data_IF_950903405579
#
_entry.id   IF_950903405579
#
_cell.length_a   1.000
_cell.length_b   1.000
_cell.length_c   1.000
_cell.angle_alpha   90.00
_cell.angle_beta   90.00
_cell.angle_gamma   90.00
#
_symmetry.space_group_name_H-M   'P 1'
#
loop_
_entity.id
_entity.type
_entity.pdbx_description
1 polymer ?
#
# COMPACT_ATOMS: atom_id res chain seq x y z
N UNK A 1 25.18 -29.59 -11.07
CA UNK A 1 25.22 -28.98 -9.65
C UNK A 1 25.81 -27.57 -9.85
N UNK A 2 25.40 -26.89 -8.85
CA UNK A 2 25.54 -25.84 -8.50
C UNK A 2 27.11 -25.55 -8.57
N UNK A 3 28.01 -24.70 -9.03
CA UNK A 3 29.34 -24.19 -9.61
C UNK A 3 29.92 -22.86 -8.43
N UNK A 4 30.63 -23.01 -7.70
CA UNK A 4 31.28 -22.13 -7.23
C UNK A 4 31.71 -20.95 -8.22
N UNK A 5 31.85 -19.56 -8.15
CA UNK A 5 32.05 -18.51 -8.93
C UNK A 5 32.97 -17.53 -7.70
N UNK A 6 34.29 -17.23 -7.91
CA UNK A 6 35.16 -16.09 -7.23
C UNK A 6 34.75 -14.88 -8.15
N UNK A 7 34.86 -13.57 -7.51
CA UNK A 7 34.73 -12.36 -8.58
C UNK A 7 35.12 -12.32 -10.02
N UNK A 8 35.75 -12.55 -10.52
CA UNK A 8 36.37 -12.72 -11.85
C UNK A 8 35.38 -13.49 -12.53
N UNK A 9 35.30 -15.00 -11.83
CA UNK A 9 34.00 -15.75 -12.88
C UNK A 9 32.36 -15.06 -12.49
N UNK A 10 32.18 -14.13 -11.41
CA UNK A 10 31.14 -13.63 -11.75
C UNK A 10 30.67 -12.63 -12.79
N UNK A 11 31.75 -12.22 -12.96
CA UNK A 11 31.91 -11.11 -14.25
C UNK A 11 31.83 -11.17 -15.71
N UNK A 12 32.65 -12.80 -15.53
CA UNK A 12 32.72 -13.21 -16.94
C UNK A 12 31.33 -14.17 -17.12
N UNK A 13 30.78 -14.91 -15.94
CA UNK A 13 29.47 -15.49 -16.33
C UNK A 13 28.25 -14.31 -16.70
N UNK A 14 28.29 -13.57 -15.70
CA UNK A 14 27.16 -12.63 -15.81
C UNK A 14 27.53 -11.84 -17.48
N UNK A 15 28.37 -11.61 -17.78
CA UNK A 15 28.31 -11.07 -19.62
C UNK A 15 28.20 -12.29 -20.18
N UNK A 16 28.35 -13.33 -20.20
CA UNK A 16 28.16 -14.51 -20.84
C UNK A 16 26.78 -14.98 -20.95
N UNK A 17 25.89 -15.06 -19.79
CA UNK A 17 24.30 -14.97 -19.34
C UNK A 17 23.41 -13.99 -20.31
N UNK A 18 24.07 -12.47 -20.17
CA UNK A 18 23.35 -11.49 -20.97
C UNK A 18 23.83 -11.69 -22.66
N UNK A 19 24.93 -12.06 -22.76
CA UNK A 19 25.21 -12.55 -24.40
C UNK A 19 23.70 -13.68 -24.94
N UNK A 20 24.23 -14.53 -24.18
CA UNK A 20 23.62 -15.83 -24.58
C UNK A 20 22.14 -16.20 -24.16
N UNK A 21 21.17 -15.08 -24.02
CA UNK A 21 19.73 -14.71 -23.93
C UNK A 21 18.97 -14.91 -24.67
N UNK A 22 18.50 -15.61 -24.84
CA UNK A 22 16.96 -15.73 -25.73
C UNK A 22 15.93 -15.31 -25.79
N UNK A 23 15.33 -15.86 -24.36
CA UNK A 23 14.13 -15.08 -23.98
C UNK A 23 13.81 -14.72 -22.80
N UNK A 24 14.92 -14.41 -21.60
CA UNK A 24 14.54 -13.31 -20.59
C UNK A 24 16.12 -12.97 -20.14
N UNK A 25 16.11 -11.76 -19.71
CA UNK A 25 16.99 -10.97 -18.65
C UNK A 25 15.96 -10.68 -17.38
N UNK A 26 16.55 -11.28 -16.09
CA UNK A 26 16.25 -11.02 -15.16
C UNK A 26 17.47 -10.44 -14.47
N UNK A 27 17.69 -9.20 -13.70
CA UNK A 27 18.13 -8.80 -13.24
C UNK A 27 17.78 -8.13 -11.79
N UNK A 28 18.14 -9.01 -11.12
CA UNK A 28 17.85 -8.60 -9.21
C UNK A 28 18.77 -8.01 -8.55
N UNK A 29 18.49 -7.13 -8.05
CA UNK A 29 20.10 -6.22 -7.43
C UNK A 29 19.55 -5.49 -5.85
N UNK A 30 20.00 -5.02 -5.27
CA UNK A 30 20.11 -3.89 -4.19
C UNK A 30 20.21 -2.84 -4.15
N UNK A 31 20.68 -2.63 -5.33
CA UNK A 31 21.60 -0.93 -5.67
C UNK A 31 20.90 -0.85 -7.45
N UNK A 32 19.98 -0.10 -7.66
CA UNK A 32 20.25 0.15 -8.96
C UNK A 32 20.93 1.26 -9.50
N UNK A 33 22.20 0.47 -9.55
CA UNK A 33 23.85 0.80 -10.42
C UNK A 33 24.06 -0.15 -11.52
N UNK A 34 23.80 0.00 -12.41
CA UNK A 34 24.39 -1.10 -13.26
C UNK A 34 25.37 -0.12 -14.26
N UNK A 35 26.29 -0.79 -14.67
CA UNK A 35 27.98 -0.62 -15.41
C UNK A 35 27.48 -0.17 -16.42
N UNK A 36 28.32 0.88 -17.44
CA UNK A 36 27.63 0.84 -18.88
C UNK A 36 27.48 -0.34 -19.65
N UNK A 37 28.70 -1.48 -19.21
CA UNK A 37 28.68 -2.70 -20.37
C UNK A 37 27.59 -3.51 -20.20
N UNK A 38 27.13 -3.34 -19.03
CA UNK A 38 25.61 -4.23 -18.82
C UNK A 38 24.93 -3.35 -19.43
N UNK A 39 24.95 -1.83 -19.58
CA UNK A 39 23.33 -0.92 -20.10
C UNK A 39 23.30 -1.34 -21.57
N UNK A 40 24.47 -1.62 -22.27
CA UNK A 40 24.82 -1.56 -23.90
C UNK A 40 24.22 -2.87 -23.90
N UNK A 41 24.68 -4.08 -23.43
CA UNK A 41 23.99 -4.91 -23.59
C UNK A 41 22.50 -5.58 -23.45
N UNK A 42 21.76 -4.70 -22.74
CA UNK A 42 20.68 -4.73 -22.67
C UNK A 42 19.93 -3.85 -23.57
N UNK A 43 20.56 -2.25 -24.04
CA UNK A 43 20.21 -1.78 -24.87
C UNK A 43 20.15 -2.60 -26.51
N UNK A 44 20.96 -3.02 -26.31
CA UNK A 44 21.22 -4.11 -27.93
C UNK A 44 20.39 -5.50 -27.75
N UNK A 45 19.71 -5.92 -26.76
CA UNK A 45 18.88 -6.97 -26.65
C UNK A 45 17.47 -6.18 -27.10
N UNK A 46 17.28 -5.53 -26.45
CA UNK A 46 16.09 -4.85 -26.71
C UNK A 46 15.95 -4.38 -28.26
N UNK A 47 17.23 -3.66 -28.84
CA UNK A 47 16.86 -3.06 -29.88
C UNK A 47 16.59 -4.77 -31.00
N UNK A 48 17.20 -5.63 -30.76
CA UNK A 48 17.09 -6.89 -31.40
C UNK A 48 15.24 -7.32 -31.51
N UNK A 49 15.07 -7.14 -30.42
CA UNK A 49 13.27 -7.36 -30.45
C UNK A 49 13.74 -8.65 -29.76
N UNK A 50 14.53 -9.95 -29.85
CA UNK A 50 14.40 -11.18 -29.49
C UNK A 50 13.86 -11.62 -28.16
N UNK A 51 14.42 -10.92 -27.19
CA UNK A 51 13.63 -11.14 -25.57
C UNK A 51 12.07 -11.30 -25.41
N UNK A 52 11.22 -11.88 -24.58
CA UNK A 52 10.19 -11.47 -24.35
C UNK A 52 10.08 -10.80 -22.94
N UNK A 53 11.32 -11.00 -22.22
CA UNK A 53 11.38 -10.19 -21.28
C UNK A 53 12.80 -9.78 -20.87
N UNK A 54 12.89 -8.38 -20.42
CA UNK A 54 14.32 -7.85 -20.16
C UNK A 54 13.54 -7.28 -18.48
N UNK A 55 13.99 -7.43 -17.56
CA UNK A 55 13.19 -7.30 -16.00
C UNK A 55 14.15 -6.56 -15.15
N UNK A 56 14.27 -6.08 -14.30
CA UNK A 56 14.78 -4.97 -12.83
C UNK A 56 14.43 -4.88 -11.87
N UNK A 57 14.90 -5.68 -10.91
CA UNK A 57 14.26 -5.65 -9.84
C UNK A 57 15.50 -5.25 -9.20
N UNK A 58 14.67 -4.21 -8.10
CA UNK A 58 15.89 -3.05 -6.75
C UNK A 58 15.02 -3.03 -5.64
N UNK A 59 16.29 -2.77 -4.35
CA UNK A 59 16.05 -2.59 -3.30
C UNK A 59 15.52 -1.40 -3.14
N UNK A 60 15.66 -0.83 -2.09
CA UNK A 60 15.69 0.28 -1.74
C UNK A 60 16.82 1.73 -1.56
N UNK A 61 16.77 1.72 -3.09
CA UNK A 61 17.64 3.01 -3.43
C UNK A 61 16.75 4.07 -4.63
N UNK A 62 17.22 5.62 -4.73
CA UNK A 62 16.14 6.33 -5.04
C UNK A 62 17.28 5.86 -6.42
N UNK A 63 16.34 6.25 -7.40
CA UNK A 63 16.89 6.00 -8.98
C UNK A 63 17.43 7.48 -9.07
N UNK A 64 18.86 7.57 -9.58
CA UNK A 64 19.25 8.62 -9.94
C UNK A 64 19.00 8.82 -11.62
N UNK A 65 18.97 10.29 -11.76
CA UNK A 65 18.78 10.65 -13.70
C UNK A 65 19.99 9.60 -14.05
N UNK A 66 20.52 9.65 -13.83
CA UNK A 66 21.60 8.94 -15.00
C UNK A 66 20.79 7.45 -15.44
N UNK A 67 20.21 6.82 -14.00
CA UNK A 67 20.02 5.69 -14.23
C UNK A 67 18.29 5.14 -15.34
N UNK A 68 17.54 6.72 -15.01
CA UNK A 68 16.31 6.50 -15.52
C UNK A 68 16.91 6.86 -17.23
N UNK A 69 17.96 7.52 -17.44
CA UNK A 69 18.03 8.28 -18.73
C UNK A 69 18.45 6.73 -19.92
N UNK A 70 19.39 5.42 -18.93
CA UNK A 70 19.78 4.37 -19.88
C UNK A 70 18.72 3.67 -19.87
N UNK A 71 17.65 3.66 -18.62
CA UNK A 71 16.38 2.61 -18.85
C UNK A 71 15.64 2.72 -20.12
N UNK A 72 15.33 4.57 -20.12
CA UNK A 72 14.28 4.93 -21.41
C UNK A 72 14.93 4.49 -22.56
N UNK A 73 15.90 4.15 -23.25
CA UNK A 73 16.60 3.55 -24.11
C UNK A 73 16.36 2.12 -24.67
N UNK A 74 15.50 1.78 -23.80
CA UNK A 74 15.00 0.12 -23.62
C UNK A 74 13.47 0.33 -23.63
N UNK A 75 12.91 -0.24 -25.08
CA UNK A 75 11.37 -0.03 -24.74
C UNK A 75 10.74 -1.23 -23.85
N UNK A 76 11.10 -2.32 -23.62
CA UNK A 76 10.77 -3.33 -23.68
C UNK A 76 11.12 -3.84 -22.01
N UNK A 77 11.87 -2.27 -21.09
CA UNK A 77 12.21 -3.08 -19.68
C UNK A 77 11.30 -2.85 -18.93
N UNK A 78 11.23 -3.90 -17.80
CA UNK A 78 10.23 -4.01 -16.77
C UNK A 78 10.82 -3.45 -15.59
N UNK A 79 10.95 -2.50 -14.63
CA UNK A 79 11.24 -2.25 -13.83
C UNK A 79 10.06 -2.40 -12.23
N UNK A 80 10.97 -2.94 -11.74
CA UNK A 80 10.02 -3.49 -10.08
C UNK A 80 11.02 -2.70 -9.19
N UNK A 81 10.18 -1.94 -7.70
CA UNK A 81 11.36 -1.71 -6.51
C UNK A 81 10.40 -2.69 -5.41
N UNK A 82 11.72 -3.45 -4.86
CA UNK A 82 11.07 -4.62 -3.62
C UNK A 82 11.72 -3.40 -2.40
N UNK A 83 11.07 -2.56 -1.59
CA UNK A 83 11.73 -1.92 -0.25
C UNK A 83 12.48 -2.74 0.55
N UNK A 84 12.48 -3.64 0.84
CA UNK A 84 12.85 -4.91 1.52
C UNK A 84 13.82 -6.15 0.43
N UNK A 85 14.26 -5.55 -0.40
CA UNK A 85 15.38 -6.96 -1.27
C UNK A 85 17.02 -6.30 -0.82
N UNK A 86 17.56 -7.69 -0.50
CA UNK A 86 19.12 -7.23 0.22
C UNK A 86 19.46 -8.66 -1.26
N UNK A 87 18.49 -9.02 -2.24
CA UNK A 87 19.19 -10.17 -3.05
C UNK A 87 19.88 -9.77 -3.86
N UNK A 88 20.90 -10.42 -4.66
CA UNK A 88 21.27 -10.28 -5.97
C UNK A 88 21.68 -11.51 -6.75
N UNK A 89 21.08 -11.68 -7.57
CA UNK A 89 20.95 -12.36 -8.58
C UNK A 89 20.44 -12.25 -9.90
N UNK A 90 21.18 -12.94 -10.93
CA UNK A 90 21.50 -12.39 -12.51
C UNK A 90 20.91 -13.68 -13.36
N UNK A 91 20.11 -13.77 -14.01
CA UNK A 91 18.86 -15.25 -14.49
C UNK A 91 18.59 -14.57 -16.00
N UNK A 92 19.23 -16.08 -17.03
CA UNK A 92 18.65 -15.83 -18.04
C UNK A 92 17.62 -17.00 -18.30
N UNK A 93 16.98 -17.87 -19.38
CA UNK A 93 16.31 -19.20 -19.34
C UNK A 93 16.72 -20.03 -19.28
N UNK A 94 18.33 -19.92 -19.16
CA UNK A 94 19.49 -21.55 -19.03
C UNK A 94 20.02 -21.94 -17.68
N UNK A 95 20.49 -20.30 -17.60
CA UNK A 95 21.49 -20.07 -16.23
C UNK A 95 20.87 -19.24 -15.01
N UNK A 96 21.30 -19.12 -14.03
CA UNK A 96 21.31 -17.88 -12.91
C UNK A 96 22.28 -17.99 -12.02
N UNK A 97 22.88 -17.15 -11.52
CA UNK A 97 23.88 -16.23 -10.58
C UNK A 97 23.48 -16.01 -9.31
N UNK A 98 23.47 -16.78 -8.59
CA UNK A 98 23.34 -15.51 -6.96
C UNK A 98 25.37 -15.45 -6.11
N UNK A 99 25.04 -14.16 -6.20
CA UNK A 99 26.13 -13.94 -5.80
C UNK A 99 26.28 -12.43 -4.83
N UNK A 100 27.29 -12.54 -4.28
CA UNK A 100 27.40 -10.78 -3.03
C UNK A 100 27.86 -9.95 -4.19
N UNK A 101 28.14 -9.95 -5.48
CA UNK A 101 28.35 -8.56 -6.44
C UNK A 101 26.92 -8.25 -6.56
N UNK A 102 27.38 -6.84 -6.83
CA UNK A 102 26.78 -5.40 -7.72
C UNK A 102 26.59 -5.62 -8.50
N UNK A 103 26.05 -4.68 -9.09
CA UNK A 103 26.19 -4.44 -10.76
C UNK A 103 26.74 -3.30 -11.21
N UNK A 104 27.85 -2.65 -10.50
CA UNK A 104 28.55 -1.26 -10.66
C UNK A 104 30.06 -1.77 -10.31
N UNK A 105 30.77 -0.70 -11.31
CA UNK A 105 31.79 -0.72 -11.53
C UNK A 105 33.42 -1.11 -10.48
N UNK A 106 33.15 -0.74 -9.34
CA UNK A 106 33.56 -0.59 -8.01
C UNK A 106 33.62 -1.75 -7.30
N UNK A 107 32.34 -2.94 -8.10
CA UNK A 107 32.57 -4.21 -7.14
C UNK A 107 33.24 -5.31 -7.87
N UNK A 108 33.31 -5.33 -9.23
CA UNK A 108 33.96 -5.83 -9.90
C UNK A 108 35.70 -5.64 -9.88
N UNK A 109 36.09 -4.61 -9.32
CA UNK A 109 37.92 -4.41 -9.18
C UNK A 109 38.13 -4.33 -8.00
N UNK A 110 37.74 -4.39 -7.17
CA UNK A 110 38.03 -4.10 -5.69
C UNK A 110 37.66 -4.38 -4.76
N UNK A 111 36.24 -5.44 -4.59
CA UNK A 111 35.81 -6.18 -3.67
C UNK A 111 36.07 -7.92 -4.10
N UNK A 112 36.09 -8.68 -3.21
CA UNK A 112 36.33 -9.87 -3.04
C UNK A 112 34.69 -10.04 -2.79
N UNK A 113 34.31 -10.67 -3.87
CA UNK A 113 32.91 -11.41 -4.06
C UNK A 113 32.72 -13.11 -4.21
N UNK A 114 32.22 -13.16 -3.88
CA UNK A 114 31.59 -14.87 -3.75
C UNK A 114 29.99 -15.11 -4.66
N UNK A 115 30.23 -16.22 -5.35
CA UNK A 115 28.77 -16.83 -5.83
C UNK A 115 28.88 -18.16 -6.21
N UNK A 116 27.22 -18.45 -6.59
CA UNK A 116 27.56 -19.74 -7.21
C UNK A 116 26.29 -19.56 -8.87
N UNK A 117 26.80 -20.41 -9.12
CA UNK A 117 26.08 -20.58 -11.56
C UNK A 117 24.98 -21.66 -11.09
N UNK A 118 23.84 -21.86 -11.42
CA UNK A 118 22.88 -22.66 -11.15
C UNK A 118 22.73 -22.73 -12.95
N UNK A 119 23.04 -24.52 -13.63
CA UNK A 119 22.26 -24.17 -15.08
C UNK A 119 20.88 -25.12 -14.61
N UNK A 120 20.35 -24.65 -15.48
CA UNK A 120 19.20 -25.09 -15.61
C UNK A 120 18.90 -26.64 -15.95
N UNK A 121 19.30 -27.10 -17.21
CA UNK A 121 19.52 -28.48 -17.20
C UNK A 121 20.36 -29.35 -16.29
N UNK A 122 21.16 -28.59 -15.34
CA UNK A 122 22.05 -29.50 -14.60
C UNK A 122 21.28 -29.54 -13.11
N UNK A 123 20.56 -28.41 -12.76
CA UNK A 123 19.89 -28.30 -11.53
C UNK A 123 18.67 -27.59 -11.62
N UNK A 124 17.51 -28.21 -12.18
CA UNK A 124 16.10 -27.70 -12.66
C UNK A 124 15.32 -27.20 -11.29
N UNK A 125 15.84 -28.06 -10.54
CA UNK A 125 14.59 -27.97 -9.07
C UNK A 125 15.38 -26.61 -8.30
N UNK A 126 16.95 -26.30 -8.38
CA UNK A 126 17.08 -24.91 -7.88
C UNK A 126 16.91 -23.81 -9.05
N UNK A 127 16.82 -23.77 -10.22
CA UNK A 127 16.90 -22.80 -10.63
C UNK A 127 15.28 -22.66 -11.03
N UNK A 128 14.57 -23.92 -10.91
CA UNK A 128 12.80 -23.36 -11.08
C UNK A 128 12.41 -23.11 -9.73
N UNK A 129 12.72 -23.46 -8.65
CA UNK A 129 12.91 -22.96 -6.98
C UNK A 129 13.19 -21.07 -7.00
N UNK A 130 14.21 -20.80 -7.67
CA UNK A 130 14.93 -19.85 -7.92
C UNK A 130 13.81 -18.80 -8.45
N UNK A 131 13.62 -19.01 -9.78
CA UNK A 131 12.14 -18.41 -10.22
C UNK A 131 10.61 -18.31 -9.49
N UNK A 132 10.79 -19.17 -8.87
CA UNK A 132 9.33 -18.99 -7.79
C UNK A 132 9.43 -17.85 -6.91
N UNK A 133 10.73 -17.66 -6.26
CA UNK A 133 11.14 -16.23 -5.24
C UNK A 133 11.18 -15.16 -6.58
N UNK A 134 11.66 -15.24 -7.76
CA UNK A 134 11.73 -14.09 -8.38
C UNK A 134 10.51 -13.24 -8.96
N UNK A 135 9.78 -14.46 -9.18
CA UNK A 135 8.43 -14.34 -9.49
C UNK A 135 7.66 -13.82 -8.28
N UNK A 136 7.50 -14.03 -7.34
CA UNK A 136 7.15 -13.59 -6.12
C UNK A 136 7.70 -12.12 -5.75
N UNK A 137 8.71 -11.92 -6.11
CA UNK A 137 9.11 -10.37 -6.16
C UNK A 137 8.62 -9.57 -7.20
N UNK A 138 8.41 -9.87 -8.32
CA UNK A 138 7.98 -9.40 -9.12
C UNK A 138 6.37 -8.91 -9.02
N UNK A 139 5.83 -10.08 -8.35
CA UNK A 139 4.40 -9.73 -7.80
C UNK A 139 4.21 -8.92 -6.84
N UNK A 140 5.07 -8.81 -5.83
CA UNK A 140 5.21 -8.53 -4.42
C UNK A 140 5.83 -6.98 -4.92
N UNK A 141 6.33 -6.30 -5.72
CA UNK A 141 7.11 -5.45 -6.58
C UNK A 141 6.64 -4.22 -6.78
N UNK A 142 6.60 -2.95 -6.24
CA UNK A 142 6.31 -1.83 -6.82
C UNK A 142 6.57 -1.69 -8.44
N UNK A 143 5.78 -2.15 -9.22
CA UNK A 143 6.56 -1.94 -10.50
C UNK A 143 6.29 -0.19 -10.76
N UNK A 144 7.84 0.40 -11.70
CA UNK A 144 7.65 1.44 -11.49
C UNK A 144 7.72 1.59 -13.28
N UNK A 145 6.25 2.47 -13.88
CA UNK A 145 6.62 3.20 -15.00
C UNK A 145 7.46 4.39 -15.50
N UNK A 146 8.10 4.43 -16.47
CA UNK A 146 9.51 5.24 -16.68
C UNK A 146 8.90 6.57 -16.89
N UNK A 147 7.83 6.91 -17.50
CA UNK A 147 6.50 8.50 -17.23
C UNK A 147 6.91 8.83 -15.40
N UNK A 148 6.17 7.95 -14.43
CA UNK A 148 6.13 8.24 -13.22
C UNK A 148 7.56 8.42 -12.45
N UNK A 149 8.55 8.07 -13.58
CA UNK A 149 10.21 8.45 -12.76
C UNK A 149 10.62 9.64 -12.95
N UNK A 150 10.21 10.67 -13.83
CA UNK A 150 10.50 11.96 -14.22
C UNK A 150 10.27 13.34 -13.01
N UNK A 151 9.14 12.69 -12.03
CA UNK A 151 8.85 13.75 -11.03
C UNK A 151 9.39 13.56 -9.60
N UNK A 152 10.10 12.38 -9.68
CA UNK A 152 11.07 12.11 -8.45
C UNK A 152 12.84 12.67 -8.37
N UNK A 153 13.33 12.88 -9.80
CA UNK A 153 14.66 13.89 -9.70
C UNK A 153 14.81 15.03 -8.72
N UNK A 154 14.02 15.93 -8.09
CA UNK A 154 14.45 16.75 -7.65
C UNK A 154 14.38 16.61 -6.02
N UNK A 155 14.56 15.29 -5.23
CA UNK A 155 14.79 15.65 -3.60
C UNK A 155 16.45 14.79 -3.28
N UNK A 156 17.23 15.76 -2.74
CA UNK A 156 18.34 15.61 -2.79
C UNK A 156 18.61 14.32 -1.52
N UNK A 157 19.63 13.64 -1.44
CA UNK A 157 20.87 13.26 -0.76
C UNK A 157 20.91 13.52 0.66
N UNK A 158 20.63 12.67 1.70
CA UNK A 158 22.17 11.91 2.27
C UNK A 158 21.31 10.95 3.71
N UNK A 159 22.30 9.55 3.37
CA UNK A 159 22.29 8.79 4.71
C UNK A 159 21.86 8.26 5.71
N UNK A 160 21.82 6.87 5.01
CA UNK A 160 21.49 5.53 6.42
C UNK A 160 22.55 5.42 7.37
N UNK A 161 22.35 4.98 8.36
CA UNK A 161 22.98 3.81 9.07
C UNK A 161 22.52 3.20 10.11
N UNK A 162 22.43 1.82 10.17
CA UNK A 162 21.45 0.72 10.77
C UNK A 162 22.06 0.54 12.35
N UNK A 163 20.72 -0.13 13.08
CA UNK A 163 21.19 -1.42 13.50
C UNK A 163 19.90 -2.31 14.06
N UNK A 164 19.69 -3.35 13.78
CA UNK A 164 18.86 -4.53 14.22
C UNK A 164 18.94 -4.57 16.62
N UNK A 165 18.45 -5.26 17.20
CA UNK A 165 17.91 -6.03 17.15
C UNK A 165 16.70 -5.81 18.71
N UNK A 166 15.92 -6.64 18.77
CA UNK A 166 15.88 -7.99 20.06
C UNK A 166 14.04 -8.35 19.96
N UNK A 167 14.24 -9.62 20.54
CA UNK A 167 12.96 -10.78 20.92
C UNK A 167 12.00 -10.37 21.81
N UNK A 168 11.14 -11.20 21.91
CA UNK A 168 10.08 -11.91 22.85
C UNK A 168 8.90 -11.34 23.18
N UNK A 169 7.54 -11.44 23.41
CA UNK A 169 7.12 -12.88 23.91
C UNK A 169 5.66 -13.30 22.90
N UNK A 170 5.97 -14.45 22.75
CA UNK A 170 4.30 -15.25 21.81
C UNK A 170 3.34 -15.09 22.75
N UNK A 171 1.58 -14.49 22.35
CA UNK A 171 0.94 -14.46 22.88
C UNK A 171 0.29 -15.55 21.68
N UNK A 172 -0.57 -16.64 21.70
CA UNK A 172 -1.39 -16.79 21.03
C UNK A 172 -2.05 -15.83 19.45
N UNK A 173 -2.14 -15.89 18.37
CA UNK A 173 -2.41 -15.03 17.30
C UNK A 173 -3.90 -14.38 17.18
N UNK A 174 -4.07 -13.21 17.45
CA UNK A 174 -5.32 -12.77 17.66
C UNK A 174 -5.80 -12.58 16.34
N UNK A 175 -6.63 -13.74 16.02
CA UNK A 175 -7.32 -13.63 14.77
C UNK A 175 -8.28 -12.63 14.21
N UNK A 176 -8.32 -11.75 13.66
CA UNK A 176 -8.36 -9.99 13.26
C UNK A 176 -9.88 -10.65 12.71
N UNK A 177 -11.19 -9.78 12.61
CA UNK A 177 -11.97 -9.88 11.84
C UNK A 177 -11.99 -8.96 10.50
N UNK A 178 -12.83 -8.93 9.18
CA UNK A 178 -12.14 -8.83 7.82
C UNK A 178 -12.10 -7.41 8.29
N UNK A 179 -13.23 -6.58 9.24
CA UNK A 179 -12.98 -5.31 9.26
C UNK A 179 -11.82 -4.42 9.71
N UNK A 180 -11.68 -5.43 10.86
CA UNK A 180 -10.17 -4.92 11.68
C UNK A 180 -8.84 -5.40 10.78
N UNK A 181 -8.74 -6.69 10.30
CA UNK A 181 -8.09 -6.41 9.12
C UNK A 181 -7.56 -5.06 8.06
N UNK A 182 -8.77 -4.77 7.52
CA UNK A 182 -8.89 -3.18 6.86
C UNK A 182 -8.25 -2.69 7.37
N UNK A 183 -8.90 -1.78 8.72
CA UNK A 183 -8.55 -1.30 9.27
C UNK A 183 -6.82 -0.82 9.90
N UNK A 184 -6.52 -2.23 10.29
CA UNK A 184 -4.94 -2.53 10.59
C UNK A 184 -4.18 -2.09 8.81
N UNK A 185 -4.53 -2.93 8.19
CA UNK A 185 -4.00 -2.49 7.08
C UNK A 185 -3.45 -0.84 6.24
N UNK A 186 -5.06 -0.13 6.64
CA UNK A 186 -4.92 1.42 6.34
C UNK A 186 -3.81 2.12 7.36
N UNK A 187 -4.09 1.96 8.57
CA UNK A 187 -3.35 2.33 10.09
C UNK A 187 -1.75 2.21 9.65
N UNK A 188 -1.24 0.39 9.17
CA UNK A 188 -0.04 0.72 8.57
C UNK A 188 0.05 1.63 7.28
N UNK A 189 -0.79 1.54 6.38
CA UNK A 189 -0.26 2.69 5.22
C UNK A 189 0.24 4.23 5.26
N UNK A 190 -0.88 4.42 6.96
CA UNK A 190 -0.81 5.97 7.31
C UNK A 190 0.36 5.84 8.50
N UNK A 191 0.80 5.15 8.86
CA UNK A 191 1.51 4.96 9.95
C UNK A 191 3.31 5.56 9.11
N UNK A 192 3.20 4.67 7.70
CA UNK A 192 4.42 4.95 7.14
C UNK A 192 4.17 6.27 6.00
N UNK A 193 3.02 6.85 5.73
CA UNK A 193 3.08 7.73 4.96
C UNK A 193 3.38 9.28 5.78
N UNK A 194 2.38 8.85 7.37
CA UNK A 194 2.86 10.10 7.98
C UNK A 194 4.26 10.16 8.49
N UNK A 195 5.41 8.65 8.76
CA UNK A 195 6.58 8.92 9.06
C UNK A 195 7.16 9.76 7.94
N UNK A 196 7.28 9.76 6.49
CA UNK A 196 7.76 10.59 6.01
C UNK A 196 7.23 11.70 5.44
N UNK A 197 6.42 12.09 5.83
CA UNK A 197 6.16 13.62 6.05
C UNK A 197 6.53 14.79 7.48
N UNK A 198 6.31 13.79 8.76
CA UNK A 198 7.62 14.08 9.78
C UNK A 198 8.62 13.92 9.97
N UNK A 199 9.39 12.79 9.26
CA UNK A 199 10.66 12.46 9.53
C UNK A 199 10.89 11.84 10.49
N UNK A 200 9.75 11.41 11.10
CA UNK A 200 10.10 10.51 12.04
C UNK A 200 10.18 8.98 11.69
N UNK A 201 10.07 8.00 12.56
CA UNK A 201 10.79 6.14 12.67
C UNK A 201 9.13 5.74 12.45
N UNK A 202 8.20 5.10 11.37
CA UNK A 202 7.36 4.49 11.51
C UNK A 202 6.53 3.80 12.79
N UNK A 203 7.72 3.25 13.57
CA UNK A 203 7.20 2.30 15.17
C UNK A 203 7.12 3.31 15.98
N UNK A 204 7.78 4.78 15.82
CA UNK A 204 7.41 5.97 16.60
C UNK A 204 5.99 6.70 16.47
N UNK A 205 5.72 6.59 15.21
CA UNK A 205 4.45 6.91 14.96
C UNK A 205 2.92 6.35 15.54
N UNK A 206 3.09 4.80 15.09
CA UNK A 206 2.40 4.00 15.72
C UNK A 206 3.16 2.69 16.28
N UNK A 207 3.30 2.30 17.30
CA UNK A 207 3.81 0.79 17.42
C UNK A 207 2.45 -0.70 17.01
N UNK A 208 3.06 -1.34 16.21
CA UNK A 208 2.38 -2.79 16.17
C UNK A 208 1.43 -3.50 17.01
N UNK A 209 1.63 -2.93 18.35
CA UNK A 209 1.12 -3.13 19.51
C UNK A 209 -0.44 -1.78 19.52
N UNK A 210 0.40 -0.18 19.15
CA UNK A 210 -0.78 0.43 18.89
C UNK A 210 -1.83 0.49 17.80
N UNK A 211 -1.18 -0.11 16.67
CA UNK A 211 -2.25 -1.02 15.88
C UNK A 211 -3.48 -1.52 15.81
N UNK A 212 -2.62 -2.93 16.78
CA UNK A 212 -3.49 -4.40 17.20
C UNK A 212 -4.56 -3.56 18.17
N UNK A 213 -3.92 -2.72 19.04
CA UNK A 213 -4.65 -2.02 20.39
C UNK A 213 -6.28 -0.99 19.71
N UNK A 214 -5.60 -0.52 18.82
CA UNK A 214 -6.54 0.69 18.19
C UNK A 214 -7.97 -0.19 17.26
N UNK A 215 -7.63 -1.47 16.46
CA UNK A 215 -8.57 -2.05 15.56
C UNK A 215 -9.43 -3.41 16.20
N UNK A 216 -8.92 -3.45 17.98
CA UNK A 216 -9.01 -4.08 18.80
C UNK A 216 -10.35 -3.35 19.77
N UNK A 217 -10.03 -2.68 19.68
CA UNK A 217 -10.60 -1.14 20.62
C UNK A 217 -12.64 -1.29 20.47
N UNK A 218 -12.98 -1.14 21.53
CA UNK A 218 -14.35 -0.69 21.70
C UNK A 218 -15.18 0.67 21.36
N UNK A 219 -13.66 1.56 21.75
CA UNK A 219 -13.80 2.53 21.83
C UNK A 219 -13.05 3.67 20.81
N UNK A 220 -13.45 4.26 20.00
CA UNK A 220 -12.59 4.96 19.05
C UNK A 220 -12.27 6.28 19.08
N UNK A 221 -13.16 7.08 20.12
CA UNK A 221 -12.71 8.64 20.59
C UNK A 221 -11.65 8.89 20.86
N UNK A 222 -11.40 10.28 20.25
CA UNK A 222 -10.03 11.25 20.64
C UNK A 222 -9.46 10.72 22.61
N UNK A 223 -10.38 10.50 23.06
CA UNK A 223 -10.45 10.10 24.82
C UNK A 223 -9.68 8.92 24.73
N UNK A 224 -10.92 7.99 23.89
CA UNK A 224 -10.22 6.28 23.98
C UNK A 224 -8.85 6.13 23.33
N UNK A 225 -8.86 6.80 22.45
CA UNK A 225 -7.16 7.07 21.46
C UNK A 225 -6.26 7.92 22.51
N UNK A 226 -5.98 8.58 23.50
CA UNK A 226 -5.24 8.67 24.44
C UNK A 226 -5.11 7.44 25.59
N UNK A 227 -5.65 6.89 25.68
CA UNK A 227 -6.10 6.05 26.82
C UNK A 227 -4.82 5.02 26.22
N UNK A 228 -5.07 4.49 24.82
CA UNK A 228 -4.71 3.26 23.88
C UNK A 228 -3.22 3.94 23.88
N UNK A 229 -2.61 4.86 23.14
CA UNK A 229 -1.49 5.95 22.59
C UNK A 229 -0.69 6.15 24.06
N UNK A 230 -1.19 6.23 25.36
CA UNK A 230 -0.28 6.75 26.58
C UNK A 230 0.40 7.76 25.93
N UNK A 231 0.15 8.69 25.31
CA UNK A 231 0.73 10.08 25.51
C UNK A 231 -0.48 10.97 24.42
N UNK A 232 -0.49 11.92 25.41
CA UNK A 232 -1.45 13.37 24.92
C UNK A 232 -1.22 13.82 23.52
N UNK A 233 -0.21 14.37 23.73
CA UNK A 233 0.45 14.96 22.55
C UNK A 233 0.79 14.15 20.95
N UNK A 234 0.89 12.69 21.13
CA UNK A 234 0.72 11.57 19.85
C UNK A 234 -0.80 11.71 20.01
N UNK A 235 -1.50 11.59 20.89
CA UNK A 235 -2.93 11.51 20.46
C UNK A 235 -3.68 12.48 20.08
N UNK A 236 -3.61 13.63 20.32
CA UNK A 236 -3.54 14.78 19.82
C UNK A 236 -3.26 15.10 18.46
N UNK A 237 -1.94 14.51 18.11
CA UNK A 237 -1.66 14.96 16.37
C UNK A 237 -2.15 13.77 15.65
N UNK A 238 -2.38 12.44 16.47
CA UNK A 238 -3.36 11.44 15.41
C UNK A 238 -4.46 11.07 15.08
N UNK A 239 -5.21 11.68 16.43
CA UNK A 239 -6.51 10.85 16.66
C UNK A 239 -7.25 11.43 15.57
N UNK A 240 -7.48 12.52 14.67
CA UNK A 240 -8.29 12.45 13.79
C UNK A 240 -7.93 11.72 12.39
N UNK A 241 -6.37 11.50 12.01
CA UNK A 241 -6.20 10.61 10.54
C UNK A 241 -6.64 8.95 11.60
N UNK A 242 -6.46 8.57 12.46
CA UNK A 242 -6.82 7.23 13.08
C UNK A 242 -8.35 7.62 13.10
N UNK A 243 -9.27 8.27 13.20
CA UNK A 243 -10.90 8.17 13.13
C UNK A 243 -11.13 7.74 11.89
N UNK A 244 -10.58 8.74 10.84
CA UNK A 244 -10.98 8.78 9.22
C UNK A 244 -10.85 7.87 8.65
N UNK A 245 -9.30 6.97 9.06
CA UNK A 245 -9.55 5.46 8.65
C UNK A 245 -10.44 4.67 9.12
N UNK A 246 -10.50 4.64 10.63
CA UNK A 246 -11.76 4.28 10.70
C UNK A 246 -13.06 3.98 9.84
N UNK A 247 -13.33 5.33 9.54
CA UNK A 247 -14.33 5.73 9.06
C UNK A 247 -14.12 5.04 7.87
N UNK A 248 -13.59 5.42 7.11
CA UNK A 248 -13.22 5.21 5.39
C UNK A 248 -12.92 3.81 5.30
N UNK A 249 -12.59 2.82 6.31
CA UNK A 249 -12.69 1.71 6.30
C UNK A 249 -13.76 1.00 5.94
N UNK A 250 -14.91 1.08 6.76
CA UNK A 250 -16.34 1.02 5.75
C UNK A 250 -16.85 1.27 4.90
N UNK A 251 -16.22 1.54 3.52
CA UNK A 251 -16.34 2.09 2.29
C UNK A 251 -15.98 0.85 1.72
N UNK A 252 -15.16 0.18 2.49
CA UNK A 252 -14.85 -1.12 1.74
C UNK A 252 -15.54 -2.58 1.46
N UNK A 253 -15.59 -3.07 0.26
CA UNK A 253 -16.82 -4.62 0.17
C UNK A 253 -15.78 -5.39 -0.07
N UNK A 254 -16.20 -6.58 0.99
CA UNK A 254 -15.40 -7.39 1.41
C UNK A 254 -16.39 -8.59 -0.06
N UNK A 255 -15.61 -9.61 -0.52
CA UNK A 255 -15.89 -10.30 -1.28
C UNK A 255 -15.26 -11.57 -2.02
N UNK A 256 -15.83 -12.36 -2.39
CA UNK A 256 -14.76 -13.88 -2.57
C UNK A 256 -15.01 -13.33 -4.27
N UNK A 257 -14.11 -14.15 -4.68
CA UNK A 257 -12.96 -13.99 -6.50
C UNK A 257 -14.22 -15.54 -6.71
N UNK A 258 -14.85 -15.37 -7.08
CA UNK A 258 -15.50 -16.26 -8.14
C UNK A 258 -15.03 -16.24 -9.47
N UNK A 259 -14.36 -15.71 -9.99
CA UNK A 259 -13.65 -15.93 -11.60
C UNK A 259 -13.29 -14.85 -12.39
N UNK A 260 -12.07 -14.76 -13.23
CA UNK A 260 -11.37 -13.29 -13.45
C UNK A 260 -11.09 -14.03 -15.06
N UNK A 261 -10.92 -12.49 -15.93
CA UNK A 261 -10.66 -12.72 -17.38
C UNK A 261 -9.56 -11.67 -17.61
N UNK A 262 -8.62 -11.68 -18.45
CA UNK A 262 -7.82 -10.86 -18.97
C UNK A 262 -8.19 -11.09 -20.39
N UNK A 263 -9.16 -9.33 -20.85
CA UNK A 263 -8.60 -9.10 -22.00
C UNK A 263 -7.78 -8.96 -23.26
N UNK A 264 -8.34 -9.12 -24.25
CA UNK A 264 -6.91 -9.45 -25.91
C UNK A 264 -6.87 -8.20 -26.31
N UNK A 265 -7.88 -7.46 -26.33
CA UNK A 265 -8.32 -6.13 -26.75
C UNK A 265 -7.67 -5.28 -26.56
N UNK A 266 -7.07 -4.11 -26.91
CA UNK A 266 -7.27 -2.56 -26.53
C UNK A 266 -8.34 -1.77 -26.21
N UNK A 267 -8.94 -2.13 -26.36
CA UNK A 267 -10.58 -1.51 -25.92
C UNK A 267 -11.30 -1.90 -24.69
N UNK A 268 -11.13 -2.94 -23.83
CA UNK A 268 -11.65 -3.66 -23.04
C UNK A 268 -10.70 -3.86 -21.50
N UNK A 269 -11.27 -3.59 -20.60
CA UNK A 269 -10.36 -3.70 -19.23
C UNK A 269 -10.61 -5.17 -18.40
N UNK A 270 -9.56 -5.50 -18.38
CA UNK A 270 -9.97 -6.71 -17.16
C UNK A 270 -10.78 -6.96 -16.25
N UNK A 271 -11.67 -7.97 -15.97
CA UNK A 271 -13.28 -8.20 -15.69
C UNK A 271 -12.58 -9.32 -14.77
N UNK A 272 -13.30 -9.03 -13.08
CA UNK A 272 -13.11 -9.70 -12.13
C UNK A 272 -14.85 -9.69 -11.74
N UNK A 273 -15.09 -11.46 -11.41
CA UNK A 273 -16.46 -11.97 -11.00
C UNK A 273 -16.31 -11.89 -9.29
N UNK A 274 -16.78 -11.12 -9.00
CA UNK A 274 -16.37 -10.89 -6.83
C UNK A 274 -17.93 -11.49 -6.79
N UNK A 275 -18.25 -11.92 -5.73
CA UNK A 275 -19.63 -12.21 -5.12
C UNK A 275 -19.13 -11.61 -3.57
N UNK A 276 -20.34 -10.64 -3.44
CA UNK A 276 -20.40 -9.71 -1.96
C UNK A 276 -20.64 -10.59 -0.55
N UNK A 277 -19.79 -10.81 -0.17
CA UNK A 277 -20.06 -10.86 1.28
C UNK A 277 -21.48 -10.14 2.50
N UNK A 278 -22.50 -11.27 2.50
CA UNK A 278 -23.83 -11.04 2.93
C UNK A 278 -24.55 -10.65 1.79
N UNK A 279 -24.67 -10.62 0.70
CA UNK A 279 -25.19 -10.73 -0.81
C UNK A 279 -25.24 -12.07 -1.50
N UNK A 280 -26.18 -12.32 -1.60
CA UNK A 280 -26.26 -13.91 -2.76
C UNK A 280 -25.88 -13.20 -3.95
N UNK A 281 -25.33 -12.38 -4.35
CA UNK A 281 -25.74 -11.82 -5.68
C UNK A 281 -24.11 -11.60 -5.86
N UNK A 282 -23.93 -12.15 -7.56
CA UNK A 282 -22.11 -12.30 -8.05
C UNK A 282 -22.27 -11.02 -9.12
N UNK A 283 -21.29 -10.06 -9.01
CA UNK A 283 -21.51 -9.18 -10.20
C UNK A 283 -19.77 -9.15 -11.29
N UNK A 284 -20.08 -8.97 -12.36
CA UNK A 284 -18.76 -8.68 -12.80
C UNK A 284 -18.41 -7.36 -12.98
N UNK A 285 -17.12 -6.97 -12.51
CA UNK A 285 -16.78 -5.38 -12.63
C UNK A 285 -15.78 -5.53 -13.18
N UNK A 286 -15.06 -4.03 -14.12
CA UNK A 286 -13.88 -3.53 -14.94
C UNK A 286 -12.91 -2.95 -13.87
N UNK A 287 -11.55 -3.68 -14.24
CA UNK A 287 -10.66 -3.28 -13.45
C UNK A 287 -9.29 -2.63 -14.25
N UNK A 288 -8.45 -1.82 -13.40
CA UNK A 288 -7.08 -1.52 -14.14
C UNK A 288 -6.24 -2.58 -13.03
N UNK A 289 -6.37 -2.82 -12.11
CA UNK A 289 -5.51 -3.69 -11.19
C UNK A 289 -5.26 -4.80 -11.68
N UNK A 290 -4.32 -5.38 -11.14
CA UNK A 290 -3.88 -6.67 -10.98
C UNK A 290 -5.10 -8.06 -10.91
N UNK A 291 -5.39 -9.09 -11.31
CA UNK A 291 -6.58 -9.91 -11.18
C UNK A 291 -6.24 -10.67 -9.85
N UNK A 292 -7.03 -10.34 -8.83
CA UNK A 292 -6.95 -12.01 -7.62
C UNK A 292 -7.40 -13.28 -8.10
N UNK A 293 -6.96 -13.92 -7.61
CA UNK A 293 -7.17 -15.45 -7.85
C UNK A 293 -8.64 -15.91 -7.28
N UNK A 294 -8.87 -16.85 -7.83
CA UNK A 294 -10.21 -17.19 -7.75
C UNK A 294 -10.37 -18.12 -6.27
N UNK A 295 -11.24 -17.70 -5.52
CA UNK A 295 -11.02 -18.47 -4.18
C UNK A 295 -10.26 -17.79 -3.43
N UNK A 296 -9.83 -16.04 -3.47
CA UNK A 296 -9.37 -15.15 -2.61
C UNK A 296 -10.46 -14.46 -2.16
N UNK A 297 -10.66 -13.72 -1.04
CA UNK A 297 -11.52 -12.70 -0.27
C UNK A 297 -10.31 -11.90 -0.48
N UNK A 298 -11.47 -10.72 -0.61
CA UNK A 298 -10.66 -9.54 -0.75
C UNK A 298 -11.56 -8.08 -0.15
N UNK A 299 -10.71 -7.63 0.52
CA UNK A 299 -11.50 -5.84 0.62
C UNK A 299 -11.10 -5.08 -0.75
N UNK A 300 -12.39 -4.75 -1.33
CA UNK A 300 -12.25 -3.55 -2.50
C UNK A 300 -13.38 -2.61 -2.30
N UNK A 301 -12.62 -1.63 -2.86
CA UNK A 301 -13.33 0.21 -2.97
C UNK A 301 -13.94 -0.32 -4.15
N UNK A 302 -15.42 -0.14 -4.27
CA UNK A 302 -16.40 -0.53 -5.58
C UNK A 302 -16.78 1.03 -5.81
N UNK A 303 -16.47 1.25 -7.29
CA UNK A 303 -17.28 2.55 -8.43
C UNK A 303 -17.98 2.37 -9.07
N UNK A 304 -19.27 2.17 -8.81
CA UNK A 304 -20.18 1.72 -10.08
C UNK A 304 -19.64 0.08 -10.72
N UNK A 305 -19.40 0.31 -11.11
CA UNK A 305 -18.89 -1.25 -11.96
C UNK A 305 -17.00 -1.27 -12.02
N UNK A 306 -16.58 -0.48 -11.40
CA UNK A 306 -15.28 -0.33 -11.44
C UNK A 306 -14.47 -1.64 -10.09
N UNK A 307 -13.88 -2.52 -10.01
CA UNK A 307 -13.13 -3.05 -9.62
C UNK A 307 -11.52 -1.81 -8.83
N UNK A 308 -11.47 -1.11 -8.08
CA UNK A 308 -10.24 -0.04 -7.50
C UNK A 308 -9.81 -1.28 -6.85
N UNK A 309 -8.92 -0.40 -6.11
CA UNK A 309 -8.07 -0.69 -5.33
C UNK A 309 -8.71 -1.69 -4.09
N UNK A 310 -7.44 -2.98 -3.76
CA UNK A 310 -8.64 -4.16 -3.08
C UNK A 310 -6.88 -4.41 -2.36
N UNK A 311 -7.57 -5.28 -1.53
CA UNK A 311 -5.90 -6.10 -0.58
C UNK A 311 -6.60 -7.66 -0.33
N UNK A 312 -5.88 -8.50 -0.31
CA UNK A 312 -6.24 -10.02 -0.21
C UNK A 312 -6.36 -10.04 1.89
N UNK A 313 -8.11 -10.44 2.18
CA UNK A 313 -8.22 -10.52 3.26
C UNK A 313 -7.91 -12.62 3.64
N UNK A 314 -7.19 -12.44 4.77
CA UNK A 314 -6.89 -13.78 5.69
C UNK A 314 -8.49 -14.36 6.28
N UNK A 315 -9.04 -15.64 5.56
CA UNK A 315 -10.00 -16.80 6.01
C UNK A 315 -10.20 -16.09 7.91
N UNK A 316 -11.36 -15.21 8.08
CA UNK A 316 -11.97 -15.14 9.74
C UNK A 316 -12.77 -16.18 10.39
N UNK A 317 -13.22 -16.58 11.51
CA UNK A 317 -13.89 -17.70 11.81
C UNK A 317 -14.74 -16.82 12.34
N UNK A 318 -15.81 -16.03 12.19
CA UNK A 318 -16.53 -15.10 12.68
C UNK A 318 -17.28 -14.85 11.37
N UNK A 319 -18.70 -15.64 11.27
CA UNK A 319 -19.45 -15.06 10.63
C UNK A 319 -20.22 -13.93 10.93
N UNK A 320 -19.36 -12.75 9.33
CA UNK A 320 -20.03 -11.59 9.39
C UNK A 320 -20.86 -11.58 8.28
N UNK A 321 -22.46 -12.24 8.85
CA UNK A 321 -23.61 -12.18 8.62
C UNK A 321 -23.83 -10.90 9.42
N UNK A 322 -24.42 -10.18 8.56
CA UNK A 322 -24.61 -8.34 8.42
C UNK A 322 -23.63 -7.63 8.80
N UNK A 323 -23.12 -6.61 7.82
CA UNK A 323 -22.60 -5.65 8.17
C UNK A 323 -24.06 -4.62 8.56
N UNK A 324 -24.29 -4.86 9.69
CA UNK A 324 -25.01 -3.84 10.37
C UNK A 324 -23.89 -2.74 10.32
N UNK A 325 -24.21 -1.43 10.34
CA UNK A 325 -23.01 -0.27 10.91
C UNK A 325 -22.91 0.22 12.05
N UNK A 326 -21.60 -0.32 12.22
CA UNK A 326 -21.42 0.77 13.44
C UNK A 326 -20.72 1.99 13.36
N UNK A 327 -22.04 2.72 12.56
CA UNK A 327 -22.18 4.47 13.36
C UNK A 327 -20.91 4.41 14.53
N UNK A 328 -20.28 5.69 14.68
CA UNK A 328 -19.49 6.16 15.88
C UNK A 328 -20.73 5.35 16.69
N UNK A 329 -20.88 5.26 17.76
CA UNK A 329 -22.19 5.35 18.59
C UNK A 329 -22.17 6.28 19.39
N UNK A 330 -22.95 6.83 18.92
CA UNK A 330 -23.62 8.35 19.38
C UNK A 330 -24.97 7.66 20.03
N UNK A 331 -25.31 6.42 20.06
CA UNK A 331 -26.46 5.98 20.93
C UNK A 331 -26.91 6.66 22.22
N UNK A 332 -25.63 7.33 22.62
CA UNK A 332 -25.62 7.54 24.36
C UNK A 332 -24.85 9.42 24.53
N UNK A 333 -25.03 9.46 23.29
CA UNK A 333 -24.32 11.11 23.52
C UNK A 333 -24.97 11.64 23.71
N UNK A 334 -24.85 13.29 24.14
CA UNK A 334 -25.39 14.44 24.46
C UNK A 334 -25.86 15.08 23.38
N UNK A 335 -27.13 15.51 22.73
CA UNK A 335 -27.23 15.82 21.92
C UNK A 335 -27.93 17.27 21.84
N UNK A 336 -26.95 18.10 20.77
CA UNK A 336 -26.98 19.84 21.00
C UNK A 336 -27.67 20.63 20.03
N UNK A 337 -28.13 21.44 19.43
CA UNK A 337 -28.29 22.19 18.34
C UNK A 337 -26.81 23.36 18.54
N UNK A 338 -26.92 23.72 17.72
CA UNK A 338 -25.62 24.54 17.12
C UNK A 338 -25.79 26.02 17.83
N UNK A 339 -26.90 26.68 18.26
CA UNK A 339 -26.80 27.13 19.48
C UNK A 339 -26.80 26.75 20.82
N UNK A 340 -26.92 25.86 21.22
CA UNK A 340 -26.45 25.15 22.23
C UNK A 340 -24.76 25.26 22.36
N UNK A 341 -24.18 24.78 21.42
CA UNK A 341 -22.81 24.01 20.72
C UNK A 341 -21.80 25.69 20.91
N UNK A 342 -23.20 26.85 20.77
CA UNK A 342 -21.63 27.89 20.69
C UNK A 342 -21.90 28.16 22.27
N UNK A 343 -22.46 28.13 23.63
CA UNK A 343 -22.82 27.97 24.17
C UNK A 343 -21.92 27.42 25.37
N UNK A 344 -21.15 26.23 24.94
CA UNK A 344 -20.25 25.61 25.30
C UNK A 344 -18.78 25.52 24.49
N UNK A 345 -18.85 26.06 23.52
CA UNK A 345 -17.47 26.66 22.90
C UNK A 345 -17.72 28.05 22.84
N UNK A 346 -16.17 28.71 22.43
CA UNK A 346 -15.63 30.25 22.51
C UNK A 346 -16.16 30.58 21.17
N UNK A 347 -17.39 29.81 20.80
CA UNK A 347 -17.51 30.44 19.17
C UNK A 347 -19.40 30.62 18.92
N UNK A 348 -19.34 31.99 17.81
CA UNK A 348 -20.83 32.25 17.35
C UNK A 348 -21.50 30.84 16.67
N UNK A 349 -22.74 30.75 17.09
CA UNK A 349 -23.69 29.73 16.30
C UNK A 349 -23.14 29.47 14.84
N UNK A 350 -22.79 31.12 14.16
CA UNK A 350 -22.74 31.50 12.68
C UNK A 350 -21.29 31.06 12.53
N UNK A 351 -20.25 30.87 13.48
CA UNK A 351 -19.04 30.47 12.84
C UNK A 351 -19.07 28.80 13.06
N UNK A 352 -19.58 28.13 14.30
CA UNK A 352 -20.03 26.77 14.07
C UNK A 352 -20.67 25.78 12.79
N UNK A 353 -21.44 26.99 12.17
CA UNK A 353 -22.15 26.60 11.08
C UNK A 353 -21.68 27.01 9.80
N UNK A 354 -20.69 27.81 10.07
CA UNK A 354 -19.43 28.13 8.41
C UNK A 354 -18.54 26.61 8.87
N UNK A 355 -18.14 26.11 9.92
CA UNK A 355 -16.91 25.46 9.96
C UNK A 355 -17.60 23.97 9.64
N UNK A 356 -18.74 23.53 10.00
CA UNK A 356 -19.64 22.18 9.32
C UNK A 356 -20.04 22.40 7.86
N UNK A 357 -20.24 23.67 7.45
CA UNK A 357 -20.23 23.80 5.81
C UNK A 357 -19.16 23.71 5.63
N UNK A 358 -18.04 24.21 5.72
CA UNK A 358 -16.97 23.99 4.87
C UNK A 358 -16.37 22.81 5.00
N UNK A 359 -16.40 21.69 5.99
CA UNK A 359 -16.44 20.87 6.18
C UNK A 359 -17.10 19.94 5.48
N UNK A 360 -18.49 20.13 4.97
CA UNK A 360 -19.18 19.24 4.08
C UNK A 360 -19.94 18.18 4.80
N UNK A 361 -20.54 18.60 6.16
CA UNK A 361 -21.02 18.12 7.33
C UNK A 361 -22.34 18.40 6.97
N UNK A 362 -22.70 19.14 6.75
CA UNK A 362 -23.90 19.77 6.25
C UNK A 362 -24.49 21.02 5.49
N UNK A 363 -25.18 21.12 4.90
CA UNK A 363 -25.55 22.10 3.72
C UNK A 363 -26.88 23.52 3.79
N UNK A 364 -26.86 24.29 3.29
CA UNK A 364 -28.11 25.21 3.93
C UNK A 364 -28.56 25.67 2.22
N UNK A 365 -30.25 24.92 2.00
CA UNK A 365 -30.79 25.58 1.01
C UNK A 365 -31.88 26.15 1.60
N UNK A 366 -32.39 27.70 1.23
CA UNK A 366 -32.92 28.55 1.69
C UNK A 366 -32.50 29.09 3.33
N UNK A 367 -34.12 28.53 3.97
CA UNK A 367 -34.01 28.89 5.42
C UNK A 367 -33.48 27.21 6.28
N UNK A 368 -33.56 26.35 5.58
CA UNK A 368 -33.33 24.40 5.76
C UNK A 368 -32.28 23.97 5.82
N UNK A 369 -31.71 24.03 7.03
CA UNK A 369 -30.29 22.98 7.21
C UNK A 369 -30.07 21.21 7.00
N UNK A 370 -29.91 20.83 6.29
CA UNK A 370 -29.95 19.26 5.92
C UNK A 370 -28.46 18.56 6.00
N UNK A 371 -28.68 17.73 6.62
CA UNK A 371 -27.61 16.69 7.51
C UNK A 371 -26.80 16.00 5.67
N UNK A 372 -25.43 15.85 5.26
CA UNK A 372 -24.99 15.76 4.26
C UNK A 372 -24.99 13.87 4.94
N UNK A 373 -24.69 12.97 3.73
CA UNK A 373 -24.08 11.51 4.17
C UNK A 373 -22.67 11.53 5.09
N UNK A 374 -21.74 12.90 5.09
CA UNK A 374 -20.91 12.57 5.87
C UNK A 374 -21.78 13.07 7.31
N UNK A 375 -22.16 14.21 7.39
CA UNK A 375 -22.62 14.83 8.36
C UNK A 375 -23.54 13.57 9.44
N UNK A 376 -24.45 12.70 8.77
CA UNK A 376 -24.84 11.42 9.22
C UNK A 376 -23.70 10.29 10.33
N UNK A 377 -22.78 10.53 9.06
CA UNK A 377 -21.82 9.46 9.74
C UNK A 377 -21.07 10.17 11.08
N UNK A 378 -21.17 11.83 11.11
CA UNK A 378 -20.68 12.04 12.58
C UNK A 378 -22.02 12.34 13.51
N UNK A 379 -22.94 12.02 13.44
CA UNK A 379 -24.14 11.52 14.18
C UNK A 379 -25.11 12.53 13.81
N UNK A 380 -25.12 13.49 13.37
CA UNK A 380 -26.41 14.26 12.75
C UNK A 380 -27.54 13.93 12.35
N UNK A 381 -28.44 14.88 13.35
CA UNK A 381 -29.66 14.23 13.49
C UNK A 381 -30.26 15.65 13.38
N UNK A 382 -31.26 15.05 12.29
CA UNK A 382 -31.83 16.04 11.41
C UNK A 382 -33.17 16.71 11.71
N UNK A 383 -33.59 17.71 12.28
CA UNK A 383 -35.03 17.74 13.06
C UNK A 383 -35.91 19.31 12.44
N UNK A 384 -37.32 19.25 12.52
CA UNK A 384 -38.39 20.21 11.71
C UNK A 384 -38.41 21.14 12.64
N UNK A 385 -38.41 22.48 12.81
CA UNK A 385 -38.52 23.04 13.74
C UNK A 385 -39.70 24.35 13.02
N UNK A 386 -40.09 25.36 13.86
CA UNK A 386 -40.96 26.71 13.88
C UNK A 386 -40.72 27.30 12.92
N UNK A 387 -39.16 27.44 12.49
CA UNK A 387 -38.37 28.67 11.37
C UNK A 387 -37.58 27.47 10.16
N UNK A 388 -37.96 26.35 10.31
CA UNK A 388 -37.22 25.41 9.04
C UNK A 388 -36.65 24.19 9.90
N UNK A 389 -35.75 23.03 9.11
CA UNK A 389 -34.93 22.48 9.46
C UNK A 389 -33.80 22.99 10.11
N UNK A 390 -33.44 22.25 10.95
CA UNK A 390 -31.93 22.23 12.01
C UNK A 390 -31.18 20.65 12.17
N UNK A 391 -30.34 20.91 12.70
CA UNK A 391 -29.44 20.09 12.90
C UNK A 391 -29.36 20.15 14.26
N UNK A 392 -29.42 18.54 14.85
CA UNK A 392 -29.25 18.23 16.32
C UNK A 392 -27.33 17.39 16.28
N UNK A 393 -26.35 17.98 16.60
CA UNK A 393 -25.21 16.90 16.67
C UNK A 393 -24.97 16.73 18.05
N UNK A 394 -24.08 15.13 18.02
CA UNK A 394 -23.21 14.87 19.41
C UNK A 394 -22.61 16.33 20.13
N UNK A 395 -22.30 16.47 21.11
CA UNK A 395 -21.96 17.13 22.00
C UNK A 395 -19.99 17.28 21.64
N UNK A 396 -19.35 15.66 21.02
CA UNK A 396 -18.20 15.61 20.54
C UNK A 396 -17.97 16.22 19.36
N UNK A 397 -18.93 16.72 18.82
CA UNK A 397 -18.71 17.22 17.73
C UNK A 397 -17.92 18.48 17.62
N UNK A 398 -17.65 19.11 19.08
CA UNK A 398 -17.45 20.53 19.59
C UNK A 398 -15.36 19.85 19.43
N UNK A 399 -15.32 18.73 19.41
CA UNK A 399 -13.85 18.46 19.80
C UNK A 399 -13.01 18.39 18.04
N UNK A 400 -14.41 17.92 17.41
CA UNK A 400 -14.09 18.03 16.37
C UNK A 400 -13.92 19.14 15.36
N UNK A 401 -14.88 20.20 15.90
CA UNK A 401 -14.45 21.60 15.43
C UNK A 401 -13.13 22.59 15.89
N UNK A 402 -12.44 22.30 16.52
CA UNK A 402 -11.71 22.92 17.14
C UNK A 402 -10.60 22.29 16.38
N UNK A 403 -10.50 21.95 15.68
CA UNK A 403 -9.35 20.68 15.09
C UNK A 403 -9.86 20.77 13.12
N UNK A 404 -10.99 21.94 13.34
CA UNK A 404 -11.07 21.87 12.17
C UNK A 404 -11.19 23.48 11.26
N UNK A 405 -10.53 24.40 12.22
CA UNK A 405 -10.20 25.51 11.98
C UNK A 405 -9.10 26.03 12.39
#
# INVERSE_FOLDING_TARGET
>A
MAKYLDTSQISSELMQLLKEAREKIILVTFSLQVNEQIQERLRTKSKLGTLSEITIIYGNTQLKEKELKWMEDIDDLKVFQKKNLHAKCYINENKAIISSMNLYDYSQAKNIEMGFLIERDEDNEAYEKMMEDINDLKINGDRKKLDELEEIGKGDLENNKATKNEKSHAKQPIRLSYLQQIQKFLLEDFRKQFSHEIKQKSESILSDEDIVNIVTSQNISVSGLVNILRNRKKADQLSHHIIDIMNWSQSYTVGEIIDTRYQNDQFSYDQIKMKTLGENLTRWYDTKQELPQRGETVAVTLNKNWFNDYFILEESKEEDSKGETKIIDFSNSVYRSTKELSEITSLSSREINSILVDNKLMEKEGNDWYATKKGNSYGALQKEGRYGKFILWPEEIVDLMSLLN
#
